data_IF_969909192312
#
_entry.id   IF_969909192312
#
_cell.length_a   1.000
_cell.length_b   1.000
_cell.length_c   1.000
_cell.angle_alpha   90.00
_cell.angle_beta   90.00
_cell.angle_gamma   90.00
#
_symmetry.space_group_name_H-M   'P 1'
#
loop_
_entity.id
_entity.type
_entity.pdbx_description
1 polymer ?
#
# COMPACT_ATOMS: atom_id res chain seq x y z
N UNK A 1 61.23 -38.40 -16.46
CA UNK A 1 60.49 -37.90 -17.81
C UNK A 1 60.16 -36.54 -16.87
N UNK A 2 60.75 -35.22 -16.85
CA UNK A 2 60.29 -33.82 -16.55
C UNK A 2 58.90 -33.31 -17.21
N UNK A 3 58.18 -32.92 -16.20
CA UNK A 3 56.40 -32.62 -16.97
C UNK A 3 57.21 -31.21 -17.68
N UNK A 4 56.98 -31.24 -19.07
CA UNK A 4 56.99 -29.53 -19.41
C UNK A 4 55.98 -28.85 -19.25
N UNK A 5 56.15 -28.08 -18.33
CA UNK A 5 55.30 -27.02 -17.62
C UNK A 5 54.85 -25.83 -18.84
N UNK A 6 53.84 -26.16 -19.33
CA UNK A 6 53.22 -24.99 -20.29
C UNK A 6 52.70 -23.44 -19.73
N UNK A 7 54.10 -22.65 -20.15
CA UNK A 7 53.79 -21.66 -19.54
C UNK A 7 52.75 -21.07 -20.34
N UNK A 8 51.49 -20.03 -19.38
CA UNK A 8 50.52 -19.22 -19.69
C UNK A 8 50.92 -18.11 -20.42
N UNK A 9 50.29 -17.27 -21.44
CA UNK A 9 51.17 -16.14 -22.32
C UNK A 9 50.16 -14.92 -21.50
N UNK A 10 50.61 -13.78 -21.75
CA UNK A 10 49.86 -12.49 -21.31
C UNK A 10 49.15 -12.40 -22.01
N UNK A 11 48.93 -12.78 -23.43
CA UNK A 11 47.24 -12.58 -24.41
C UNK A 11 46.45 -13.63 -23.74
N UNK A 12 46.56 -14.93 -23.84
CA UNK A 12 45.76 -15.94 -23.50
C UNK A 12 44.81 -15.64 -21.78
N UNK A 13 45.98 -14.77 -20.85
CA UNK A 13 45.06 -14.57 -20.09
C UNK A 13 44.03 -13.13 -19.88
N UNK A 14 44.55 -12.04 -20.60
CA UNK A 14 43.79 -10.87 -21.46
C UNK A 14 42.94 -11.31 -21.89
N UNK A 15 42.68 -12.19 -22.98
CA UNK A 15 41.81 -12.77 -23.71
C UNK A 15 40.35 -13.38 -23.09
N UNK A 16 41.12 -14.32 -21.91
CA UNK A 16 39.92 -15.07 -20.74
C UNK A 16 39.14 -14.08 -19.81
N UNK A 17 39.92 -13.06 -19.05
CA UNK A 17 39.49 -12.01 -18.41
C UNK A 17 38.53 -10.85 -19.23
N UNK A 18 38.81 -10.51 -20.47
CA UNK A 18 37.80 -9.86 -21.47
C UNK A 18 36.42 -10.89 -21.79
N UNK A 19 36.89 -12.14 -21.86
CA UNK A 19 35.74 -12.93 -22.37
C UNK A 19 34.36 -13.01 -21.32
N UNK A 20 35.48 -13.58 -19.79
CA UNK A 20 34.31 -13.22 -18.41
C UNK A 20 33.76 -11.88 -18.22
N UNK A 21 34.68 -11.04 -18.65
CA UNK A 21 34.19 -9.31 -18.60
C UNK A 21 32.95 -9.11 -19.25
N UNK A 22 32.90 -9.50 -20.47
CA UNK A 22 31.90 -9.99 -21.29
C UNK A 22 30.05 -10.21 -20.66
N UNK A 23 30.94 -11.66 -20.44
CA UNK A 23 29.99 -12.46 -20.17
C UNK A 23 29.12 -11.67 -19.03
N UNK A 24 29.98 -11.30 -17.72
CA UNK A 24 29.57 -10.49 -16.66
C UNK A 24 28.65 -9.58 -16.77
N UNK A 25 29.25 -8.70 -17.76
CA UNK A 25 28.31 -7.16 -17.98
C UNK A 25 27.09 -7.70 -18.74
N UNK A 26 27.45 -8.69 -19.48
CA UNK A 26 25.61 -9.57 -20.22
C UNK A 26 24.64 -9.81 -19.10
N UNK A 27 25.34 -10.91 -18.35
CA UNK A 27 24.91 -11.35 -17.11
C UNK A 27 23.72 -11.00 -16.15
N UNK A 28 24.74 -9.85 -15.17
CA UNK A 28 24.19 -8.77 -14.47
C UNK A 28 23.17 -8.24 -14.49
N UNK A 29 22.48 -7.45 -15.48
CA UNK A 29 21.31 -6.43 -16.04
C UNK A 29 20.19 -8.27 -16.00
N UNK A 30 20.75 -9.03 -16.76
CA UNK A 30 19.57 -10.01 -16.58
C UNK A 30 19.29 -10.91 -15.12
N UNK A 31 20.25 -10.89 -14.32
CA UNK A 31 20.06 -11.33 -13.25
C UNK A 31 19.19 -10.11 -12.20
N UNK A 32 19.86 -8.87 -12.73
CA UNK A 32 18.90 -7.82 -11.65
C UNK A 32 17.21 -8.00 -11.80
N UNK A 33 16.78 -8.39 -13.40
CA UNK A 33 15.65 -7.95 -13.76
C UNK A 33 14.89 -9.17 -13.24
N UNK A 34 15.50 -10.39 -13.41
CA UNK A 34 14.70 -11.84 -13.01
C UNK A 34 14.55 -11.88 -11.87
N UNK A 35 15.60 -11.14 -10.35
CA UNK A 35 15.28 -11.29 -9.37
C UNK A 35 13.98 -10.15 -9.05
N UNK A 36 14.04 -9.09 -9.73
CA UNK A 36 12.92 -7.84 -9.46
C UNK A 36 11.59 -8.58 -10.04
N UNK A 37 11.61 -9.24 -11.08
CA UNK A 37 10.40 -9.85 -11.38
C UNK A 37 9.92 -11.07 -10.47
N UNK A 38 10.72 -11.63 -10.13
CA UNK A 38 10.50 -12.43 -8.16
C UNK A 38 10.11 -11.16 -7.41
N UNK A 39 10.55 -10.94 -7.10
CA UNK A 39 10.21 -10.21 -6.06
C UNK A 39 8.48 -9.26 -6.35
N UNK A 40 8.28 -8.61 -7.58
CA UNK A 40 6.69 -8.25 -8.42
C UNK A 40 5.89 -9.76 -8.20
N UNK A 41 6.39 -10.93 -8.63
CA UNK A 41 5.33 -11.41 -8.46
C UNK A 41 4.93 -12.40 -6.33
N UNK A 42 6.33 -11.95 -5.85
CA UNK A 42 5.75 -11.93 -4.38
C UNK A 42 5.00 -10.88 -4.23
N UNK A 43 4.93 -9.93 -3.94
CA UNK A 43 4.43 -8.58 -3.91
C UNK A 43 3.02 -8.75 -4.42
N UNK A 44 2.75 -9.82 -5.66
CA UNK A 44 1.49 -9.69 -6.13
C UNK A 44 0.45 -11.06 -5.23
N UNK A 45 1.62 -12.09 -5.18
CA UNK A 45 0.87 -13.00 -4.24
C UNK A 45 0.30 -12.56 -2.97
N UNK A 46 0.87 -11.77 -2.10
CA UNK A 46 0.83 -11.04 -0.71
C UNK A 46 -0.26 -10.78 -0.92
N UNK A 47 -0.62 -9.43 -2.17
CA UNK A 47 -1.84 -8.68 -2.30
C UNK A 47 -3.44 -9.90 -2.30
N UNK A 48 -2.77 -11.04 -3.31
CA UNK A 48 -4.12 -12.32 -3.40
C UNK A 48 -4.65 -12.21 -2.16
N UNK A 49 -3.64 -13.31 -1.56
CA UNK A 49 -3.99 -13.45 0.27
C UNK A 49 -4.77 -12.21 0.97
N UNK A 50 -4.27 -11.34 0.83
CA UNK A 50 -5.26 -10.37 1.48
C UNK A 50 -6.58 -9.86 0.89
N UNK A 51 -6.77 -10.29 -0.48
CA UNK A 51 -7.23 -9.93 -1.21
C UNK A 51 -9.06 -11.47 -0.56
N UNK A 52 -8.42 -13.06 -0.54
CA UNK A 52 -9.03 -14.05 0.24
C UNK A 52 -9.40 -13.64 1.19
N UNK A 53 -8.30 -12.91 1.68
CA UNK A 53 -8.77 -12.79 3.24
C UNK A 53 -10.02 -12.25 3.39
N UNK A 54 -10.20 -10.69 2.98
CA UNK A 54 -11.00 -9.85 2.55
C UNK A 54 -12.16 -10.30 2.28
N UNK A 55 -12.27 -11.73 1.23
CA UNK A 55 -13.29 -12.37 0.82
C UNK A 55 -13.62 -13.71 1.75
N UNK A 56 -13.17 -13.87 2.57
CA UNK A 56 -13.59 -14.77 3.58
C UNK A 56 -14.10 -14.41 5.15
N UNK A 57 -13.10 -12.96 5.14
CA UNK A 57 -14.30 -11.95 6.33
C UNK A 57 -15.57 -11.24 5.81
N UNK A 58 -15.71 -10.97 4.62
CA UNK A 58 -16.19 -10.92 3.96
C UNK A 58 -17.90 -12.00 3.93
N UNK A 59 -17.73 -13.26 3.85
CA UNK A 59 -18.40 -14.42 4.07
C UNK A 59 -19.34 -14.47 5.27
N UNK A 60 -18.12 -14.34 6.21
CA UNK A 60 -18.29 -14.37 7.97
C UNK A 60 -19.63 -12.84 7.93
N UNK A 61 -19.02 -11.80 7.87
CA UNK A 61 -19.78 -10.50 8.63
C UNK A 61 -20.71 -9.94 7.69
N UNK A 62 -20.69 -10.68 6.12
CA UNK A 62 -21.77 -9.87 5.27
C UNK A 62 -20.92 -8.48 4.59
N UNK A 63 -19.64 -7.89 5.26
CA UNK A 63 -19.41 -6.70 4.37
C UNK A 63 -18.12 -7.24 4.29
N UNK A 64 -17.15 -6.30 4.14
CA UNK A 64 -15.64 -5.79 3.82
C UNK A 64 -15.38 -5.43 5.27
N UNK A 65 -13.88 -5.47 5.81
CA UNK A 65 -13.55 -4.92 6.70
C UNK A 65 -13.75 -3.63 6.77
N UNK A 66 -13.93 -2.60 7.82
CA UNK A 66 -13.58 -1.51 7.86
C UNK A 66 -12.18 -0.78 7.22
N UNK A 67 -12.03 0.06 6.94
CA UNK A 67 -11.23 0.91 6.50
C UNK A 67 -9.80 1.37 7.75
N UNK A 68 -10.32 2.43 8.86
CA UNK A 68 -10.23 2.27 9.48
C UNK A 68 -11.42 2.67 10.58
N UNK A 69 -11.70 2.60 12.23
CA UNK A 69 -12.66 2.31 12.85
C UNK A 69 -12.09 3.78 13.62
N UNK A 70 -12.51 5.01 13.40
CA UNK A 70 -12.76 6.45 13.94
C UNK A 70 -13.42 6.62 15.15
N UNK A 71 -14.02 5.86 15.48
CA UNK A 71 -15.19 6.25 16.83
C UNK A 71 -14.81 5.58 17.82
N UNK A 72 -15.42 6.43 19.00
CA UNK A 72 -15.38 5.74 20.48
C UNK A 72 -17.14 5.56 21.03
N UNK A 73 -17.09 5.38 22.02
CA UNK A 73 -18.76 5.14 22.67
C UNK A 73 -19.09 6.68 22.95
N UNK A 74 -18.80 7.81 23.00
CA UNK A 74 -18.94 8.70 23.00
C UNK A 74 -18.60 10.18 21.86
N UNK A 75 -18.15 9.75 20.61
CA UNK A 75 -17.85 9.96 19.26
C UNK A 75 -16.69 9.92 18.52
N UNK A 76 -16.44 10.80 17.95
CA UNK A 76 -15.19 10.67 16.88
C UNK A 76 -13.92 11.33 17.85
N UNK A 77 -12.98 10.63 17.63
CA UNK A 77 -11.72 10.15 18.18
C UNK A 77 -10.65 11.08 17.93
N UNK A 78 -10.06 12.21 18.21
CA UNK A 78 -8.98 13.04 17.97
C UNK A 78 -7.69 11.95 17.74
N UNK A 79 -7.81 10.97 18.13
CA UNK A 79 -6.97 9.70 17.88
C UNK A 79 -6.74 8.57 16.83
N UNK A 80 -8.00 8.81 16.26
CA UNK A 80 -8.54 8.17 15.24
C UNK A 80 -7.96 6.60 15.29
N UNK A 81 -8.34 5.50 16.01
CA UNK A 81 -8.83 4.30 15.67
C UNK A 81 -8.79 3.33 16.45
N UNK A 82 -9.17 2.44 16.80
CA UNK A 82 -9.54 1.37 17.50
C UNK A 82 -9.56 -0.02 16.50
N UNK A 83 -9.55 -0.14 15.19
CA UNK A 83 -9.31 -1.53 14.43
C UNK A 83 -9.30 -1.01 13.27
N UNK A 84 -8.74 -1.25 12.55
CA UNK A 84 -8.68 -1.04 10.82
C UNK A 84 -8.65 -2.02 10.12
N UNK A 85 -8.76 -2.61 8.82
CA UNK A 85 -8.95 -3.36 7.85
C UNK A 85 -8.04 -4.70 8.23
N UNK A 86 -6.30 -4.36 8.21
CA UNK A 86 -5.95 -5.24 7.94
C UNK A 86 -5.91 -5.86 9.49
N UNK A 87 -5.95 -5.40 10.76
CA UNK A 87 -6.20 -6.10 11.49
C UNK A 87 -7.63 -7.14 11.70
N UNK A 88 -8.40 -6.48 11.12
CA UNK A 88 -9.66 -7.20 10.56
C UNK A 88 -9.55 -8.34 10.21
N UNK A 89 -8.72 -8.83 9.31
CA UNK A 89 -8.20 -9.92 8.46
C UNK A 89 -7.14 -10.69 9.10
N UNK A 90 -6.19 -10.80 10.22
CA UNK A 90 -6.02 -11.33 10.90
C UNK A 90 -5.88 -12.98 10.90
N UNK A 91 -6.97 -13.12 11.34
CA UNK A 91 -7.60 -14.57 11.52
C UNK A 91 -7.38 -15.01 9.88
N UNK A 92 -7.91 -14.65 8.91
CA UNK A 92 -8.20 -15.19 7.45
C UNK A 92 -6.34 -15.18 6.88
N UNK A 93 -5.18 -14.35 7.39
CA UNK A 93 -4.01 -14.41 6.75
C UNK A 93 -3.14 -15.72 7.91
N UNK A 94 -3.49 -16.47 8.70
CA UNK A 94 -3.02 -17.23 9.70
C UNK A 94 -2.32 -16.38 10.70
N UNK A 95 -2.72 -15.14 11.23
CA UNK A 95 -2.18 -14.25 12.12
C UNK A 95 -3.34 -14.23 13.45
N UNK A 96 -3.84 -15.94 13.28
CA UNK A 96 -4.88 -15.40 14.82
C UNK A 96 -4.19 -15.12 16.12
N UNK A 97 -3.21 -15.99 16.74
CA UNK A 97 -2.62 -15.16 17.70
C UNK A 97 -2.37 -14.20 18.23
N UNK A 98 -2.28 -12.67 16.66
CA UNK A 98 -2.26 -11.51 17.25
C UNK A 98 -3.68 -10.97 17.02
N UNK A 99 -4.56 -11.14 16.25
CA UNK A 99 -5.60 -10.88 16.42
C UNK A 99 -6.28 -11.08 18.08
N UNK A 100 -6.23 -12.35 18.56
CA UNK A 100 -6.62 -12.66 19.93
C UNK A 100 -6.16 -11.12 20.95
N UNK A 101 -4.46 -11.09 20.46
CA UNK A 101 -4.31 -10.71 21.43
C UNK A 101 -4.14 -8.64 21.42
N UNK A 102 -4.78 -8.79 20.16
CA UNK A 102 -5.53 -7.16 20.07
C UNK A 102 -6.66 -6.73 20.74
N UNK A 103 -6.93 -5.79 21.76
CA UNK A 103 -7.60 -5.16 22.39
C UNK A 103 -8.71 -3.94 21.36
N UNK A 104 -9.24 -4.50 20.54
CA UNK A 104 -10.61 -3.92 19.55
C UNK A 104 -11.30 -2.79 20.70
N UNK A 105 -11.24 -2.42 22.15
CA UNK A 105 -12.15 -2.07 22.72
C UNK A 105 -11.09 -0.88 22.84
N UNK A 106 -9.43 -1.09 22.96
CA UNK A 106 -8.64 0.30 23.44
C UNK A 106 -8.10 0.91 21.72
N UNK A 107 -7.69 2.57 21.45
CA UNK A 107 -7.32 2.70 20.68
C UNK A 107 -5.49 1.96 20.04
N UNK A 108 -5.72 2.25 18.94
CA UNK A 108 -4.15 1.37 18.19
C UNK A 108 -3.01 1.65 18.89
N UNK A 109 -2.86 3.18 19.63
CA UNK A 109 -1.70 3.71 20.82
C UNK A 109 -1.63 3.34 21.68
N UNK A 110 -2.79 2.26 22.64
CA UNK A 110 -2.75 1.83 23.97
C UNK A 110 -1.47 1.21 23.89
N UNK A 111 -1.00 0.98 25.18
CA UNK A 111 0.02 0.12 25.09
C UNK A 111 -0.54 -1.25 25.40
N UNK A 112 -1.61 -1.35 25.78
CA UNK A 112 -1.88 -2.93 25.63
C UNK A 112 -1.64 -3.44 24.09
N UNK A 113 -1.74 -2.77 23.29
CA UNK A 113 -1.86 -3.40 21.71
C UNK A 113 -0.84 -2.78 21.22
N UNK A 114 0.77 -2.45 22.32
CA UNK A 114 1.70 -2.43 21.47
C UNK A 114 2.57 -3.75 21.29
N UNK A 115 2.10 -4.65 21.57
CA UNK A 115 2.75 -6.23 21.41
C UNK A 115 2.10 -5.96 19.48
N UNK A 116 1.37 -5.99 19.04
CA UNK A 116 0.80 -6.29 18.00
C UNK A 116 1.09 -5.15 17.33
N UNK A 117 0.88 -4.25 17.26
CA UNK A 117 1.31 -2.91 16.52
C UNK A 117 2.61 -2.99 16.12
N UNK A 118 3.55 -3.07 17.13
CA UNK A 118 5.28 -3.50 16.62
C UNK A 118 5.62 -5.12 16.18
N UNK A 119 4.77 -5.69 15.63
CA UNK A 119 4.90 -7.08 15.21
C UNK A 119 5.05 -6.60 13.39
N UNK A 120 6.11 -7.02 12.77
CA UNK A 120 6.14 -7.25 11.54
C UNK A 120 5.57 -8.53 10.50
N UNK A 121 4.88 -8.41 9.69
CA UNK A 121 3.94 -9.48 9.08
C UNK A 121 4.61 -9.63 7.63
N UNK A 122 5.44 -10.65 7.28
CA UNK A 122 5.85 -11.04 6.09
C UNK A 122 4.08 -10.78 5.13
N UNK A 123 3.38 -11.37 5.67
CA UNK A 123 1.81 -10.88 4.45
C UNK A 123 1.52 -9.38 4.45
N UNK A 124 2.26 -8.34 4.86
CA UNK A 124 2.18 -7.34 4.14
C UNK A 124 3.71 -6.71 4.00
N UNK A 125 4.99 -7.00 3.55
CA UNK A 125 6.33 -6.64 3.24
C UNK A 125 6.36 -7.26 2.06
N UNK A 126 6.22 -6.19 1.11
CA UNK A 126 6.75 -6.12 -0.37
C UNK A 126 8.22 -6.41 -0.02
N UNK A 127 8.80 -7.37 -0.92
CA UNK A 127 10.31 -7.68 -0.78
C UNK A 127 11.06 -6.61 -1.49
N UNK A 128 10.46 -6.04 -2.24
CA UNK A 128 11.11 -4.60 -2.84
C UNK A 128 11.29 -3.58 -2.23
N UNK A 129 10.17 -3.29 -1.16
CA UNK A 129 10.42 -2.32 -0.34
C UNK A 129 11.39 -1.87 0.61
N UNK A 130 11.81 -1.09 0.77
CA UNK A 130 13.07 -0.65 1.57
C UNK A 130 13.14 -0.69 2.82
N UNK A 131 11.76 -0.64 3.32
CA UNK A 131 11.39 -0.07 4.77
C UNK A 131 10.59 -1.35 5.68
N UNK A 132 10.75 -2.69 5.11
CA UNK A 132 10.19 -3.70 5.50
C UNK A 132 10.82 -4.10 7.01
N UNK A 133 10.04 -4.17 8.08
CA UNK A 133 10.38 -4.65 9.27
C UNK A 133 10.94 -3.78 10.07
N UNK A 134 10.92 -2.37 9.85
CA UNK A 134 11.20 -1.56 10.63
C UNK A 134 10.39 -0.96 11.77
N UNK A 135 10.89 -0.72 12.97
CA UNK A 135 9.66 0.37 13.36
C UNK A 135 10.08 1.55 14.11
N UNK A 136 9.16 2.23 13.18
CA UNK A 136 9.02 3.73 13.10
C UNK A 136 8.21 4.26 14.02
N UNK A 137 8.22 5.73 14.03
CA UNK A 137 7.21 6.59 14.69
C UNK A 137 6.55 7.47 13.27
N UNK A 138 5.20 7.39 13.36
CA UNK A 138 4.58 7.85 12.00
C UNK A 138 4.57 9.53 12.44
N UNK A 139 5.03 10.08 11.41
CA UNK A 139 5.50 11.64 11.41
C UNK A 139 4.18 12.47 11.05
N UNK A 140 3.04 11.99 11.15
CA UNK A 140 1.76 12.72 12.05
C UNK A 140 0.63 11.77 12.46
N UNK A 141 -0.26 12.16 13.34
CA UNK A 141 -1.26 12.31 14.07
C UNK A 141 -0.75 12.17 15.56
N UNK A 142 -1.83 11.27 15.98
CA UNK A 142 -2.00 11.53 17.78
C UNK A 142 -1.15 10.52 18.40
N UNK A 143 -0.61 9.72 17.07
CA UNK A 143 0.37 9.06 17.03
C UNK A 143 1.66 8.99 17.20
N UNK A 144 2.36 10.37 17.00
CA UNK A 144 3.69 11.24 16.83
C UNK A 144 5.02 10.73 18.25
N UNK A 145 4.28 9.58 18.86
CA UNK A 145 4.85 9.37 19.97
C UNK A 145 5.34 7.53 20.23
N UNK A 146 4.73 6.63 19.22
CA UNK A 146 4.39 5.43 19.43
C UNK A 146 5.10 5.01 18.09
N UNK A 147 5.71 3.46 18.20
CA UNK A 147 6.49 2.80 17.62
C UNK A 147 5.25 2.06 16.69
N UNK A 148 5.80 1.81 15.22
CA UNK A 148 4.58 1.12 14.35
C UNK A 148 5.59 0.20 13.36
N UNK A 149 5.39 -1.32 13.33
CA UNK A 149 6.00 -1.90 11.81
C UNK A 149 5.51 -1.32 10.99
N UNK A 150 6.61 -1.27 10.11
CA UNK A 150 6.14 -0.37 8.68
C UNK A 150 5.58 -1.97 7.87
N UNK A 151 4.84 -1.27 6.41
CA UNK A 151 4.37 -2.22 5.67
C UNK A 151 4.34 -2.07 4.54
N UNK A 152 3.56 -2.67 3.67
CA UNK A 152 4.19 -2.05 2.21
C UNK A 152 2.58 -1.93 1.26
N UNK A 153 1.51 -2.52 2.08
CA UNK A 153 0.15 -2.18 1.71
C UNK A 153 -1.31 -1.14 2.11
N UNK A 154 -2.23 -0.42 1.21
CA UNK A 154 -2.81 0.44 1.73
C UNK A 154 -4.33 -0.16 1.28
N UNK A 155 -5.10 -0.15 1.85
CA UNK A 155 -6.33 -0.21 1.60
C UNK A 155 -6.93 1.06 0.93
N UNK A 156 -8.00 1.12 -0.20
CA UNK A 156 -7.90 2.04 -0.81
C UNK A 156 -9.26 2.72 -0.19
N UNK A 157 -9.12 3.62 0.17
CA UNK A 157 -10.18 4.30 0.43
C UNK A 157 -11.73 5.11 -0.43
N UNK A 158 -10.88 4.93 -1.21
CA UNK A 158 -11.24 6.15 -2.56
C UNK A 158 -11.24 6.94 -3.53
N UNK A 159 -11.43 8.05 -3.80
CA UNK A 159 -10.81 8.89 -4.79
C UNK A 159 -11.26 10.72 -4.10
N UNK A 160 -10.19 11.56 -4.55
CA UNK A 160 -10.14 12.99 -3.91
C UNK A 160 -10.46 14.28 -4.54
N UNK A 161 -10.67 15.56 -5.03
CA UNK A 161 -9.97 16.15 -5.43
C UNK A 161 -8.90 16.96 -4.70
N UNK A 162 -8.48 16.16 -3.70
CA UNK A 162 -7.22 16.63 -2.94
C UNK A 162 -7.66 17.26 -1.56
N UNK A 163 -8.66 18.13 -1.26
CA UNK A 163 -9.39 18.72 0.44
C UNK A 163 -10.10 17.62 1.01
N UNK A 164 -10.85 16.93 0.29
CA UNK A 164 -11.26 15.81 1.53
C UNK A 164 -11.29 14.38 0.97
N UNK A 165 -11.10 13.35 2.18
CA UNK A 165 -10.69 11.66 1.76
C UNK A 165 -11.49 11.58 2.70
N UNK A 166 -12.15 10.00 2.22
CA UNK A 166 -12.67 8.70 2.91
C UNK A 166 -12.29 8.00 4.03
N UNK A 167 -10.80 8.35 4.24
CA UNK A 167 -10.25 8.08 5.32
C UNK A 167 -10.14 8.86 6.51
N UNK A 168 -10.83 10.22 6.14
CA UNK A 168 -11.18 11.08 7.30
C UNK A 168 -12.78 10.92 7.69
N UNK A 169 -12.89 10.56 8.99
CA UNK A 169 -13.96 10.79 9.29
C UNK A 169 -15.14 11.97 10.09
N UNK A 170 -13.99 13.02 10.18
CA UNK A 170 -14.40 14.09 10.99
C UNK A 170 -14.56 15.52 9.33
N UNK A 171 -14.16 14.60 7.90
CA UNK A 171 -14.94 15.46 6.74
C UNK A 171 -15.88 14.90 5.95
N UNK A 172 -16.46 13.77 6.06
CA UNK A 172 -17.16 13.19 5.48
C UNK A 172 -18.80 14.21 4.78
N UNK A 173 -19.15 15.35 5.44
CA UNK A 173 -19.85 15.84 5.36
C UNK A 173 -19.19 16.78 4.03
N UNK A 174 -18.19 17.23 4.11
CA UNK A 174 -17.78 17.34 2.64
C UNK A 174 -17.10 16.45 1.78
N UNK A 175 -17.12 15.47 1.56
CA UNK A 175 -17.08 14.11 0.91
C UNK A 175 -17.85 13.53 -0.02
N UNK A 176 -17.63 13.33 -1.69
CA UNK A 176 -18.72 13.00 -2.47
C UNK A 176 -19.21 11.57 -2.04
N UNK A 177 -20.21 11.15 -2.23
CA UNK A 177 -20.50 9.70 -1.90
C UNK A 177 -20.06 9.02 -2.91
N UNK A 178 -19.91 9.47 -3.99
CA UNK A 178 -19.18 8.80 -5.61
C UNK A 178 -17.96 8.49 -5.73
N UNK A 179 -17.30 9.10 -4.38
CA UNK A 179 -16.16 9.13 -4.62
C UNK A 179 -15.32 7.90 -3.20
N UNK A 180 -16.35 6.97 -2.87
CA UNK A 180 -16.21 6.24 -2.25
C UNK A 180 -15.22 5.00 -2.60
N UNK A 181 -14.42 4.80 -1.89
CA UNK A 181 -13.63 3.47 -2.32
C UNK A 181 -14.45 2.21 -1.16
N UNK A 182 -13.43 0.84 -0.98
CA UNK A 182 -13.99 -0.43 -0.43
C UNK A 182 -13.41 0.13 0.80
N UNK A 183 -12.20 0.36 1.76
CA UNK A 183 -12.00 0.68 2.90
C UNK A 183 -11.64 2.53 3.15
N UNK A 184 -13.41 2.67 3.39
CA UNK A 184 -13.53 3.73 4.06
C UNK A 184 -13.03 3.59 5.89
N UNK A 185 -13.23 5.11 6.53
CA UNK A 185 -13.03 4.92 7.46
C UNK A 185 -14.46 5.03 8.41
N UNK A 186 -14.61 4.48 9.04
CA UNK A 186 -15.94 4.13 9.92
C UNK A 186 -16.30 5.68 10.34
N UNK A 187 -17.39 5.92 10.53
CA UNK A 187 -17.99 7.02 11.56
C UNK A 187 -19.54 6.85 11.56
N UNK A 188 -20.11 7.41 11.86
CA UNK A 188 -21.34 7.63 12.09
C UNK A 188 -22.81 7.71 10.97
N UNK A 189 -21.91 8.19 9.88
CA UNK A 189 -22.60 8.03 8.63
C UNK A 189 -21.95 7.08 7.40
N UNK A 190 -20.61 6.67 8.03
CA UNK A 190 -19.66 5.60 7.25
C UNK A 190 -19.94 4.37 7.37
N UNK A 191 -20.18 3.91 6.54
CA UNK A 191 -21.42 2.56 6.34
C UNK A 191 -19.69 1.21 6.07
N UNK A 192 -19.89 0.09 6.66
CA UNK A 192 -19.23 -0.76 5.49
C UNK A 192 -19.27 -1.10 4.06
N UNK A 193 -18.72 -1.17 3.51
CA UNK A 193 -18.62 -1.65 1.49
C UNK A 193 -18.97 -3.36 2.22
N UNK A 194 -20.18 -3.74 1.02
CA UNK A 194 -20.67 -4.95 0.47
C UNK A 194 -20.29 -5.21 -0.71
N UNK A 195 -20.34 -6.40 -1.44
CA UNK A 195 -20.14 -6.70 -2.95
C UNK A 195 -21.63 -5.67 -3.47
N UNK A 196 -22.57 -5.75 -2.93
CA UNK A 196 -23.95 -5.12 -3.61
C UNK A 196 -23.58 -3.66 -3.93
N UNK A 197 -22.79 -2.68 -2.89
CA UNK A 197 -22.05 -1.76 -3.27
C UNK A 197 -21.62 -1.23 -4.08
N UNK A 198 -20.73 -2.10 -4.97
CA UNK A 198 -19.62 -2.38 -5.66
C UNK A 198 -20.36 -2.26 -6.97
N UNK A 199 -21.30 -1.59 -7.99
CA UNK A 199 -21.66 -1.40 -8.98
C UNK A 199 -20.83 -0.87 -9.73
N UNK A 200 -19.62 -0.42 -10.06
CA UNK A 200 -18.62 -0.20 -11.30
C UNK A 200 -18.19 -1.91 -11.61
N UNK A 201 -18.29 -2.48 -10.87
CA UNK A 201 -17.80 -4.06 -10.96
C UNK A 201 -16.39 -4.14 -10.24
N UNK A 202 -16.72 -5.42 -10.00
CA UNK A 202 -15.82 -6.23 -8.65
C UNK A 202 -14.38 -6.37 -9.53
N UNK A 203 -14.18 -6.88 -11.00
CA UNK A 203 -12.78 -6.65 -11.48
C UNK A 203 -12.56 -5.46 -12.31
N UNK A 204 -13.21 -4.24 -11.75
CA UNK A 204 -12.72 -3.07 -12.14
C UNK A 204 -12.41 -2.08 -10.73
N UNK A 205 -12.76 -2.44 -9.70
CA UNK A 205 -12.80 -1.44 -8.31
C UNK A 205 -11.72 -2.25 -7.34
N UNK A 206 -10.21 -1.32 -7.33
CA UNK A 206 -8.94 -1.41 -6.66
C UNK A 206 -9.40 -1.55 -5.13
N UNK A 207 -8.88 -2.25 -4.25
CA UNK A 207 -9.48 -2.56 -3.01
C UNK A 207 -7.97 -2.44 -1.97
N UNK A 208 -6.93 -3.01 -2.80
CA UNK A 208 -5.45 -2.95 -2.01
C UNK A 208 -4.78 -2.47 -2.85
N UNK A 209 -3.91 -1.93 -2.41
CA UNK A 209 -2.36 -0.83 -3.43
C UNK A 209 -1.08 -0.71 -2.82
N UNK A 210 -0.29 -1.19 -3.16
CA UNK A 210 0.74 -0.58 -2.72
C UNK A 210 1.28 0.72 -2.10
N UNK A 211 1.67 1.13 -0.91
CA UNK A 211 2.25 2.19 -0.76
C UNK A 211 3.08 2.83 0.01
N UNK A 212 4.76 2.57 -0.96
CA UNK A 212 6.08 2.83 -0.26
C UNK A 212 6.36 4.12 -0.68
N UNK A 213 7.59 4.05 0.12
CA UNK A 213 8.08 5.59 -0.11
C UNK A 213 9.80 5.78 -0.13
N UNK A 214 10.52 6.51 -0.79
CA UNK A 214 11.64 6.33 -0.67
C UNK A 214 12.59 7.24 0.55
N UNK A 215 11.58 8.48 0.61
CA UNK A 215 12.11 9.47 1.35
C UNK A 215 10.99 9.68 2.72
N UNK A 216 11.20 9.86 3.57
CA UNK A 216 10.77 10.10 5.07
C UNK A 216 9.64 8.96 5.15
N UNK A 217 10.09 7.79 5.42
CA UNK A 217 9.60 6.57 5.56
C UNK A 217 8.31 6.52 6.64
N UNK A 218 8.88 7.72 7.63
CA UNK A 218 7.98 8.00 8.64
C UNK A 218 6.34 8.16 8.25
N UNK A 219 6.43 8.65 6.69
CA UNK A 219 5.63 9.30 5.99
C UNK A 219 4.64 8.07 5.47
N UNK A 220 5.84 6.59 5.55
CA UNK A 220 5.42 5.46 4.62
C UNK A 220 3.93 4.70 5.32
N UNK A 221 4.12 3.07 5.18
CA UNK A 221 3.13 2.39 5.61
C UNK A 221 2.87 1.84 6.76
N UNK A 222 1.69 1.93 7.75
CA UNK A 222 1.74 1.43 8.88
C UNK A 222 0.65 0.64 8.97
N UNK A 223 0.95 -0.86 9.06
CA UNK A 223 -0.40 -2.23 8.58
C UNK A 223 -1.34 -1.53 10.26
N UNK A 224 -0.84 -1.77 11.44
CA UNK A 224 -2.00 -1.54 12.38
C UNK A 224 -2.42 0.18 12.70
N UNK A 225 -2.09 0.94 11.94
CA UNK A 225 -2.10 2.62 12.27
C UNK A 225 -3.26 2.18 11.80
N UNK A 226 -4.22 3.26 12.51
CA UNK A 226 -6.18 3.18 12.20
C UNK A 226 -5.68 4.89 11.89
N UNK A 227 -4.69 5.77 12.05
CA UNK A 227 -5.14 7.01 11.69
C UNK A 227 -4.40 7.11 10.10
N UNK A 228 -6.06 7.76 9.39
CA UNK A 228 -6.02 8.18 7.95
C UNK A 228 -5.21 7.46 7.29
N UNK A 229 -4.16 7.94 6.89
CA UNK A 229 -3.63 8.07 5.51
C UNK A 229 -2.10 6.70 5.75
N UNK A 230 -2.14 5.81 6.78
CA UNK A 230 -0.80 5.10 7.10
C UNK A 230 -1.32 3.66 6.26
N UNK A 231 -2.45 2.97 6.97
CA UNK A 231 -2.96 1.76 6.44
C UNK A 231 -4.13 2.36 5.61
N UNK A 232 -4.35 3.09 4.87
CA UNK A 232 -5.65 3.83 3.63
C UNK A 232 -4.92 4.60 3.21
N UNK A 233 -5.03 4.96 1.22
CA UNK A 233 -4.89 5.69 1.14
C UNK A 233 -5.81 5.72 -0.09
N UNK A 234 -5.40 6.98 -1.20
CA UNK A 234 -6.51 7.33 -1.71
C UNK A 234 -6.10 8.10 -3.21
N UNK A 235 -7.20 7.25 -4.44
CA UNK A 235 -6.31 8.54 -5.36
C UNK A 235 -7.10 9.82 -5.95
N UNK A 236 -5.82 10.60 -5.95
CA UNK A 236 -6.41 12.35 -6.02
C UNK A 236 -6.48 12.49 -7.40
N UNK A 237 -7.52 13.23 -8.15
CA UNK A 237 -7.58 13.16 -8.87
C UNK A 237 -7.34 15.22 -9.40
N UNK A 238 -7.03 15.88 -10.25
CA UNK A 238 -6.64 16.99 -10.48
C UNK A 238 -5.42 17.48 -9.56
N UNK A 239 -4.57 16.63 -9.33
CA UNK A 239 -3.53 17.37 -8.16
C UNK A 239 -2.77 17.45 -9.60
N UNK A 240 -1.97 18.37 -9.39
CA UNK A 240 -0.68 19.45 -10.09
C UNK A 240 0.65 18.28 -10.11
N UNK A 241 0.59 17.50 -8.79
CA UNK A 241 2.04 16.69 -8.68
C UNK A 241 1.55 15.26 -8.82
N UNK A 242 2.60 15.18 -9.50
CA UNK A 242 2.35 13.27 -9.68
C UNK A 242 2.10 12.72 -8.39
N UNK A 243 1.38 12.18 -7.69
CA UNK A 243 0.87 11.47 -6.60
C UNK A 243 0.43 10.18 -6.80
N UNK A 244 1.06 9.36 -7.96
CA UNK A 244 0.89 7.81 -8.45
C UNK A 244 2.40 7.82 -8.75
N UNK A 245 2.86 6.66 -8.94
CA UNK A 245 4.25 6.19 -9.41
C UNK A 245 5.19 7.16 -8.54
N UNK A 246 5.18 8.35 -8.15
CA UNK A 246 6.60 8.59 -7.20
C UNK A 246 6.66 8.23 -6.01
N UNK A 247 7.45 7.35 -5.78
CA UNK A 247 7.39 6.77 -4.45
C UNK A 247 8.48 7.58 -3.66
N UNK A 248 8.26 8.92 -3.69
CA UNK A 248 9.27 10.03 -3.29
C UNK A 248 8.32 10.89 -2.47
N UNK A 249 8.41 10.56 -1.27
CA UNK A 249 7.59 11.80 -0.39
C UNK A 249 8.14 13.24 -0.67
N UNK A 250 8.91 13.55 -0.86
CA UNK A 250 9.95 14.64 -0.19
C UNK A 250 10.12 15.33 -1.53
N UNK A 251 9.82 14.68 -2.71
CA UNK A 251 9.93 15.05 -3.85
C UNK A 251 8.02 15.83 -4.14
N UNK A 252 7.19 14.60 -4.11
CA UNK A 252 6.05 15.29 -4.32
C UNK A 252 5.13 16.53 -3.33
N UNK A 253 6.08 16.45 -2.12
CA UNK A 253 5.77 17.58 -1.19
C UNK A 253 6.41 19.05 -1.58
N UNK A 254 7.61 18.96 -2.06
CA UNK A 254 8.38 20.05 -1.95
C UNK A 254 7.88 20.56 -3.54
N UNK A 255 7.41 19.65 -4.40
CA UNK A 255 6.91 20.26 -5.68
C UNK A 255 5.47 20.87 -5.24
N UNK A 256 4.96 20.28 -4.22
CA UNK A 256 3.24 20.94 -4.27
C UNK A 256 3.39 22.30 -3.57
N UNK A 257 4.46 22.08 -2.84
CA UNK A 257 4.73 23.12 -1.51
C UNK A 257 5.00 24.79 -3.09
N UNK A 258 5.82 24.31 -3.55
CA UNK A 258 6.43 25.21 -4.49
C UNK A 258 4.82 25.96 -5.33
N UNK A 259 4.20 25.23 -5.75
CA UNK A 259 3.34 25.14 -6.26
C UNK A 259 1.54 25.93 -5.89
N UNK A 260 2.05 26.10 -4.29
CA UNK A 260 1.12 26.83 -3.52
C UNK A 260 -0.23 25.81 -3.39
N UNK A 261 0.22 24.45 -3.69
CA UNK A 261 -1.13 23.67 -3.47
C UNK A 261 -1.02 22.50 -1.84
N UNK A 262 -1.45 22.36 -1.67
CA UNK A 262 -1.55 21.53 -0.06
C UNK A 262 -0.67 20.29 -0.47
N UNK A 263 0.12 19.80 0.65
CA UNK A 263 0.45 18.25 0.96
C UNK A 263 0.15 17.36 1.10
N UNK A 264 -1.48 16.92 1.29
CA UNK A 264 -2.23 16.09 1.36
C UNK A 264 -2.08 15.03 0.88
N UNK A 265 -2.53 15.22 -0.78
CA UNK A 265 -2.32 14.01 -1.98
C UNK A 265 -1.23 13.42 -1.70
N UNK A 266 0.11 14.01 -0.98
CA UNK A 266 1.23 13.14 -1.31
C UNK A 266 1.23 12.21 0.41
N UNK A 267 0.73 12.26 1.01
CA UNK A 267 0.43 11.39 1.81
C UNK A 267 -0.36 10.21 1.34
N UNK A 268 -1.12 10.40 0.75
CA UNK A 268 -2.13 9.03 0.20
C UNK A 268 -1.65 8.58 -1.26
N UNK A 269 -0.46 8.71 -1.87
CA UNK A 269 -0.25 8.54 -2.89
C UNK A 269 0.18 6.76 -3.01
N UNK A 270 -0.21 6.53 -3.80
CA UNK A 270 0.54 4.70 -4.30
C UNK A 270 2.05 4.65 -4.88
N UNK A 271 2.67 3.87 -4.90
CA UNK A 271 4.14 3.86 -4.90
C UNK A 271 4.86 3.02 -4.70
N UNK A 272 5.54 2.00 -6.00
CA UNK A 272 6.30 0.85 -5.81
C UNK A 272 7.57 0.81 -5.97
N UNK A 273 8.46 0.23 -5.60
CA UNK A 273 10.28 0.34 -6.18
C UNK A 273 10.29 -0.79 -7.06
N UNK A 274 8.98 -0.78 -7.42
CA UNK A 274 8.88 -2.14 -8.75
C UNK A 274 9.07 -1.04 -10.16
N UNK A 275 9.77 -1.79 -11.06
CA UNK A 275 10.14 -0.53 -12.18
C UNK A 275 8.59 -0.39 -12.97
N UNK A 276 8.19 0.97 -13.36
CA UNK A 276 7.20 1.23 -14.27
C UNK A 276 5.73 1.04 -13.94
N UNK A 277 5.95 0.56 -12.71
CA UNK A 277 4.17 0.72 -12.19
C UNK A 277 4.00 0.12 -10.87
N UNK A 278 2.56 -0.35 -10.57
CA UNK A 278 2.27 -0.69 -9.27
C UNK A 278 1.31 -1.68 -9.09
N UNK A 279 1.44 -2.77 -8.01
CA UNK A 279 0.94 -3.76 -7.84
C UNK A 279 -0.56 -3.21 -7.42
N UNK A 280 -2.03 -3.76 -7.57
CA UNK A 280 -3.03 -3.33 -6.96
C UNK A 280 -4.02 -4.72 -6.76
N UNK A 281 -4.28 -4.91 -6.10
CA UNK A 281 -5.47 -5.71 -5.82
C UNK A 281 -7.02 -5.01 -6.03
N UNK A 282 -8.03 -6.22 -6.41
CA UNK A 282 -9.39 -5.70 -7.34
C UNK A 282 -10.23 -6.61 -6.01
N UNK A 283 -11.30 -6.13 -6.16
CA UNK A 283 -12.68 -6.78 -5.38
C UNK A 283 -12.94 -8.34 -5.72
N UNK A 284 -12.19 -8.71 -7.56
CA UNK A 284 -12.58 -9.56 -7.38
C UNK A 284 -11.57 -10.90 -6.96
N UNK A 285 -10.39 -10.30 -6.11
CA UNK A 285 -9.42 -10.89 -5.72
C UNK A 285 -8.71 -11.03 -7.06
N UNK A 286 -8.36 -10.85 -8.01
CA UNK A 286 -7.36 -10.55 -8.84
C UNK A 286 -6.59 -9.55 -8.87
N UNK A 287 -5.34 -9.57 -9.16
CA UNK A 287 -4.04 -8.37 -8.82
C UNK A 287 -3.65 -8.04 -9.90
N UNK A 288 -3.46 -7.07 -10.65
CA UNK A 288 -2.68 -6.07 -11.29
C UNK A 288 -1.69 -5.56 -11.34
N UNK A 289 -0.63 -4.93 -12.73
CA UNK A 289 0.33 -4.47 -12.23
C UNK A 289 -0.17 -2.79 -13.11
N UNK A 290 -0.23 -2.28 -12.02
CA UNK A 290 -0.99 -0.72 -13.11
C UNK A 290 0.20 0.22 -13.64
N UNK A 291 0.22 0.34 -14.45
CA UNK A 291 1.42 1.50 -15.15
C UNK A 291 1.38 2.92 -14.58
N UNK A 292 3.00 3.26 -14.07
CA UNK A 292 2.82 4.57 -13.96
C UNK A 292 2.33 5.77 -14.92
N UNK A 293 2.19 4.98 -16.11
CA UNK A 293 1.51 6.41 -16.96
C UNK A 293 0.32 6.16 -16.88
N UNK A 294 -0.49 5.46 -16.42
CA UNK A 294 -2.15 5.76 -16.60
C UNK A 294 -2.28 6.79 -16.19
N UNK A 295 -3.85 7.12 -16.89
CA UNK A 295 -4.43 8.80 -16.52
C UNK A 295 -5.42 8.58 -15.19
N UNK A 296 -5.09 9.85 -14.83
CA UNK A 296 -5.02 10.28 -13.23
C UNK A 296 -7.02 9.37 -13.26
N UNK A 297 -7.38 10.16 -13.87
CA UNK A 297 -8.96 9.89 -14.22
C UNK A 297 -9.10 8.26 -13.81
N UNK A 298 -8.48 7.76 -15.05
CA UNK A 298 -9.29 6.70 -15.09
C UNK A 298 -8.66 5.65 -13.77
N UNK A 299 -7.74 6.22 -13.11
CA UNK A 299 -7.06 5.89 -12.08
C UNK A 299 -7.96 5.49 -10.82
N UNK A 300 -8.36 7.17 -10.89
CA UNK A 300 -9.45 7.59 -9.92
C UNK A 300 -10.89 6.75 -10.11
N UNK A 301 -11.24 6.59 -10.92
CA UNK A 301 -12.38 5.95 -11.46
C UNK A 301 -12.59 4.40 -11.02
N UNK A 302 -11.18 3.46 -11.32
CA UNK A 302 -10.86 2.30 -10.84
C UNK A 302 -10.87 2.35 -9.02
N UNK A 303 -10.66 3.67 -8.38
CA UNK A 303 -10.45 3.53 -7.19
C UNK A 303 -12.14 3.46 -6.17
N UNK A 304 -12.93 4.08 -7.04
CA UNK A 304 -14.30 3.54 -6.45
C UNK A 304 -15.15 2.77 -6.47
N UNK A 305 -16.45 2.58 -5.72
CA UNK A 305 -17.47 1.37 -5.64
C UNK A 305 -18.43 1.62 -6.44
N UNK A 306 -18.87 2.69 -6.95
CA UNK A 306 -19.95 3.57 -7.40
C UNK A 306 -19.85 4.98 -8.25
N UNK A 307 -18.99 5.07 -8.58
CA UNK A 307 -18.62 6.56 -9.73
C UNK A 307 -19.84 5.88 -11.24
N UNK A 308 -20.17 5.29 -11.15
CA UNK A 308 -21.24 5.15 -12.59
C UNK A 308 -19.83 5.46 -13.77
N UNK A 309 -18.66 5.81 -13.78
CA UNK A 309 -18.01 5.70 -15.28
C UNK A 309 -17.39 4.41 -15.46
N UNK A 310 -18.05 4.05 -16.65
CA UNK A 310 -17.77 3.14 -17.69
C UNK A 310 -15.84 3.03 -18.02
N UNK A 311 -15.34 2.24 -17.40
CA UNK A 311 -13.93 2.30 -17.64
C UNK A 311 -13.83 1.64 -19.18
N UNK A 312 -13.35 2.40 -20.12
CA UNK A 312 -13.27 2.27 -21.45
C UNK A 312 -12.12 0.88 -21.58
N UNK A 313 -12.97 -0.06 -22.05
CA UNK A 313 -12.13 -1.96 -21.89
C UNK A 313 -10.37 -1.58 -22.21
N UNK A 314 -9.85 -1.95 -21.17
CA UNK A 314 -8.34 -2.64 -21.60
C UNK A 314 -7.71 -3.30 -22.47
#
# INVERSE_FOLDING_TARGET
>A
MAKKKVGFTLVELLVVIAIIGVLIALLLPAVQQAREAARRMQCSNNIKQMLLACHSYHDVYKAFPIGSNQYNHTGLVNSRGFMGWSIGILDYIEQGNLFDRYDSTKDSLSSVNQAVRETSLEAYNCPSDISIGQLLTPASGTCCSRVYATSSYRGVSGRSTGSYYWDDANHFGNTNAVDKGVFPALSQNGGQVRFSHVIDGTSNTLMIGEAQTKTEQTRGTFWAHTYTSYALSSVTIGFPVPSFGINDYELCANTANNLGVSTNPCKRFFGAFHPGGIQFGRVDGSSSFIPETIDQTILGNLATIGGGEVVPGQ
#
